data_IF_809396897065
#
_entry.id   IF_809396897065
#
_cell.length_a   1.000
_cell.length_b   1.000
_cell.length_c   1.000
_cell.angle_alpha   90.00
_cell.angle_beta   90.00
_cell.angle_gamma   90.00
#
_symmetry.space_group_name_H-M   'P 1'
#
loop_
_entity.id
_entity.type
_entity.pdbx_description
1 polymer ?
#
# COMPACT_ATOMS: atom_id res chain seq x y z
N UNK A 1 13.89 -19.76 -5.44
CA UNK A 1 13.58 -18.43 -5.35
C UNK A 1 12.08 -18.20 -6.06
N UNK A 2 10.88 -18.00 -5.09
CA UNK A 2 9.44 -18.45 -5.90
C UNK A 2 9.47 -16.54 -6.64
N UNK A 3 8.69 -16.92 -8.11
CA UNK A 3 8.37 -16.54 -9.09
C UNK A 3 7.60 -15.17 -8.11
N UNK A 4 7.09 -15.04 -7.31
CA UNK A 4 6.21 -14.12 -6.76
C UNK A 4 7.05 -13.15 -5.81
N UNK A 5 7.77 -13.77 -5.36
CA UNK A 5 9.22 -12.91 -4.51
C UNK A 5 9.87 -11.99 -5.00
N UNK A 6 10.34 -12.35 -6.65
CA UNK A 6 11.34 -12.12 -7.23
C UNK A 6 10.98 -10.81 -8.36
N UNK A 7 9.62 -10.69 -8.11
CA UNK A 7 8.50 -9.75 -8.55
C UNK A 7 8.46 -8.61 -7.47
N UNK A 8 8.20 -9.21 -6.59
CA UNK A 8 8.11 -7.97 -5.77
C UNK A 8 9.19 -7.63 -5.00
N UNK A 9 9.92 -8.38 -5.11
CA UNK A 9 11.76 -8.15 -4.93
C UNK A 9 12.41 -6.78 -6.00
N UNK A 10 11.48 -7.18 -7.40
CA UNK A 10 11.58 -6.44 -8.35
C UNK A 10 11.36 -4.89 -8.51
N UNK A 11 10.04 -4.74 -7.82
CA UNK A 11 9.39 -3.47 -7.35
C UNK A 11 10.05 -2.72 -6.33
N UNK A 12 10.82 -3.94 -5.10
CA UNK A 12 11.54 -3.05 -4.16
C UNK A 12 13.22 -2.94 -4.36
N UNK A 13 13.68 -3.59 -5.80
CA UNK A 13 15.08 -3.41 -6.22
C UNK A 13 15.75 -2.54 -7.21
N UNK A 14 14.64 -2.07 -8.02
CA UNK A 14 14.33 -0.87 -8.43
C UNK A 14 14.44 0.16 -7.79
N UNK A 15 14.39 0.29 -6.40
CA UNK A 15 14.52 1.47 -5.17
C UNK A 15 15.86 1.66 -4.63
N UNK A 16 16.98 0.39 -5.26
CA UNK A 16 17.69 0.55 -4.75
C UNK A 16 19.46 0.86 -5.56
N UNK A 17 18.66 0.39 -7.34
CA UNK A 17 19.57 0.84 -7.58
C UNK A 17 19.50 2.01 -8.77
N UNK A 18 18.70 2.91 -8.52
CA UNK A 18 18.76 4.32 -9.36
C UNK A 18 18.22 5.15 -8.65
N UNK A 19 18.84 6.12 -7.44
CA UNK A 19 18.94 7.45 -7.00
C UNK A 19 17.81 8.27 -8.02
N UNK A 20 16.52 8.18 -7.88
CA UNK A 20 16.12 8.99 -8.88
C UNK A 20 15.78 10.37 -8.39
N UNK A 21 16.37 10.68 -7.62
CA UNK A 21 16.34 12.63 -7.67
C UNK A 21 14.82 12.79 -7.55
N UNK A 22 14.56 12.72 -6.02
CA UNK A 22 13.53 13.26 -5.71
C UNK A 22 14.46 15.20 -5.14
N UNK A 23 14.95 15.73 -6.57
CA UNK A 23 15.45 16.75 -5.33
C UNK A 23 15.00 18.28 -5.34
N UNK A 24 15.32 18.44 -4.07
CA UNK A 24 14.96 19.66 -3.73
C UNK A 24 14.79 19.48 -2.46
N UNK A 25 14.46 18.73 -1.43
CA UNK A 25 14.47 18.80 0.00
C UNK A 25 14.76 17.72 0.67
N UNK A 26 14.59 16.48 0.41
CA UNK A 26 15.15 15.36 1.03
C UNK A 26 16.71 15.09 0.85
N UNK A 27 17.58 15.07 -0.52
CA UNK A 27 19.14 14.74 -0.44
C UNK A 27 19.80 15.94 0.18
N UNK A 28 18.79 17.05 0.91
CA UNK A 28 19.95 18.07 1.41
C UNK A 28 19.77 17.60 3.40
N UNK A 29 19.26 17.20 3.62
CA UNK A 29 18.74 16.48 4.70
C UNK A 29 19.50 15.53 5.19
N UNK A 30 20.18 14.57 3.57
CA UNK A 30 20.73 13.17 4.25
C UNK A 30 22.46 13.61 3.91
N UNK A 31 22.84 14.34 3.08
CA UNK A 31 24.23 14.54 2.96
C UNK A 31 24.89 15.88 3.66
N UNK A 32 23.99 16.82 4.04
CA UNK A 32 24.67 18.09 5.30
C UNK A 32 24.12 18.38 6.56
N UNK A 33 23.41 17.48 7.07
CA UNK A 33 23.06 17.08 8.46
C UNK A 33 22.40 18.71 8.71
N UNK A 34 21.43 19.41 7.63
CA UNK A 34 20.79 20.71 7.67
C UNK A 34 19.11 20.43 7.78
N UNK A 35 18.93 20.38 8.79
CA UNK A 35 17.58 20.42 8.77
C UNK A 35 16.51 21.69 8.12
N UNK A 36 16.12 21.46 6.57
CA UNK A 36 15.10 22.03 6.03
C UNK A 36 13.65 22.49 6.09
N UNK A 37 13.77 21.59 7.40
CA UNK A 37 12.04 21.75 7.68
C UNK A 37 11.84 22.92 7.88
N UNK A 38 12.74 24.00 8.52
CA UNK A 38 12.28 25.57 9.37
C UNK A 38 12.40 26.10 8.29
N UNK A 39 12.81 26.06 6.87
CA UNK A 39 13.20 27.03 6.37
C UNK A 39 12.17 27.23 5.35
N UNK A 40 10.44 27.75 5.35
CA UNK A 40 9.71 27.18 4.42
C UNK A 40 9.80 28.17 3.51
N UNK A 41 10.63 30.15 3.80
CA UNK A 41 10.71 30.91 2.19
C UNK A 41 11.53 29.88 1.09
N UNK A 42 12.56 28.82 1.79
CA UNK A 42 13.83 28.31 0.96
C UNK A 42 13.18 27.10 0.29
N UNK A 43 12.19 26.48 0.69
CA UNK A 43 11.44 25.16 0.45
C UNK A 43 10.52 25.85 -0.61
N UNK A 44 9.67 27.05 -0.40
CA UNK A 44 8.70 27.38 -1.46
C UNK A 44 9.78 27.76 -2.83
N UNK A 45 11.02 28.36 -2.43
CA UNK A 45 11.17 28.86 -3.22
C UNK A 45 12.36 27.37 -4.77
N UNK A 46 12.92 26.62 -3.37
CA UNK A 46 13.53 25.53 -4.43
C UNK A 46 11.86 24.86 -5.09
N UNK A 47 10.93 24.62 -4.38
CA UNK A 47 9.92 24.31 -5.76
C UNK A 47 9.19 24.91 -6.28
N UNK A 48 9.07 25.93 -6.46
CA UNK A 48 9.05 27.09 -7.73
C UNK A 48 10.23 26.77 -8.76
N UNK A 49 11.22 27.01 -8.55
CA UNK A 49 12.24 26.64 -9.19
C UNK A 49 12.58 25.68 -9.54
N UNK A 50 12.16 24.37 -9.24
CA UNK A 50 11.70 23.09 -9.85
C UNK A 50 10.35 23.19 -10.79
N UNK A 51 9.66 24.03 -10.57
CA UNK A 51 8.41 23.82 -11.27
C UNK A 51 8.92 24.29 -12.84
N UNK A 52 10.21 24.90 -12.84
CA UNK A 52 10.50 25.54 -13.99
C UNK A 52 10.65 24.70 -14.84
N UNK A 53 11.08 23.07 -14.38
CA UNK A 53 12.02 21.52 -14.79
C UNK A 53 10.83 21.04 -15.24
N UNK A 54 9.40 20.91 -14.81
CA UNK A 54 8.82 20.38 -15.00
C UNK A 54 7.82 20.39 -16.49
N UNK A 55 8.69 21.24 -17.56
CA UNK A 55 8.03 21.24 -18.99
C UNK A 55 8.85 19.83 -19.16
N UNK A 56 9.48 19.11 -19.01
CA UNK A 56 10.01 17.96 -19.16
C UNK A 56 9.56 16.73 -18.62
N UNK A 57 9.49 17.04 -17.10
CA UNK A 57 9.91 15.98 -16.35
C UNK A 57 8.46 15.31 -16.01
N UNK A 58 8.07 13.95 -16.08
CA UNK A 58 7.05 13.63 -15.81
C UNK A 58 7.06 12.72 -14.87
N UNK A 59 6.54 12.70 -13.90
CA UNK A 59 6.97 11.88 -12.21
C UNK A 59 6.56 10.56 -12.88
N UNK A 60 7.48 9.57 -12.51
CA UNK A 60 7.56 8.13 -12.47
C UNK A 60 6.57 7.94 -11.87
N UNK A 61 5.32 7.32 -12.99
CA UNK A 61 4.29 6.58 -12.35
C UNK A 61 4.55 4.83 -11.09
N UNK A 62 3.90 4.67 -10.13
CA UNK A 62 4.24 3.59 -9.52
C UNK A 62 3.95 2.29 -10.66
N UNK A 63 4.33 1.21 -10.03
CA UNK A 63 3.97 0.16 -11.01
C UNK A 63 2.54 -0.23 -10.54
N UNK A 64 1.39 -0.60 -11.18
CA UNK A 64 0.25 -1.03 -11.04
C UNK A 64 0.08 -2.59 -11.30
N UNK A 65 -0.43 -3.08 -10.72
CA UNK A 65 -0.92 -4.21 -10.94
C UNK A 65 -1.94 -4.41 -11.89
N UNK A 66 -2.22 -5.23 -12.89
CA UNK A 66 -3.70 -5.22 -13.47
C UNK A 66 -4.18 -6.23 -13.35
N UNK A 67 -5.81 -6.34 -13.40
CA UNK A 67 -6.52 -7.08 -13.07
C UNK A 67 -6.21 -8.37 -13.34
N UNK A 68 -5.47 -8.92 -14.54
CA UNK A 68 -5.29 -10.31 -14.75
C UNK A 68 -4.22 -10.86 -13.95
N UNK A 69 -2.97 -9.84 -13.55
CA UNK A 69 -2.32 -10.25 -12.85
C UNK A 69 -2.20 -10.44 -11.21
N UNK A 70 -3.39 -9.93 -10.81
CA UNK A 70 -3.99 -10.02 -9.47
C UNK A 70 -5.55 -11.06 -9.41
N UNK A 71 -6.03 -11.74 -10.36
CA UNK A 71 -6.70 -12.37 -10.29
C UNK A 71 -5.54 -14.14 -10.10
N UNK A 72 -4.25 -13.54 -11.11
CA UNK A 72 -3.43 -14.72 -11.13
C UNK A 72 -2.55 -14.72 -9.81
N UNK A 73 -2.71 -13.88 -9.44
CA UNK A 73 -1.97 -13.96 -8.26
C UNK A 73 -2.71 -14.62 -7.22
N UNK A 74 -4.32 -13.84 -6.84
CA UNK A 74 -5.36 -14.46 -5.94
C UNK A 74 -5.36 -16.32 -6.54
N UNK A 75 -5.07 -17.15 -7.28
CA UNK A 75 -5.63 -18.36 -7.80
C UNK A 75 -4.47 -19.36 -7.62
N UNK A 76 -3.28 -18.53 -8.19
CA UNK A 76 -2.09 -19.41 -8.49
C UNK A 76 -0.71 -19.21 -7.15
N UNK A 77 -1.13 -18.29 -6.29
CA UNK A 77 0.08 -18.53 -4.80
C UNK A 77 -0.44 -19.28 -4.31
N UNK A 78 0.82 -20.24 -3.68
CA UNK A 78 0.06 -20.75 -2.67
C UNK A 78 -0.07 -20.27 -1.13
N UNK A 79 -1.18 -20.76 -1.11
CA UNK A 79 -1.81 -19.97 0.50
C UNK A 79 -0.47 -19.91 1.81
N UNK A 80 -0.20 -21.15 2.10
CA UNK A 80 0.95 -21.43 2.97
C UNK A 80 2.13 -20.09 3.27
N UNK A 81 2.34 -20.00 2.50
CA UNK A 81 3.55 -18.36 2.14
C UNK A 81 2.59 -16.82 1.79
N UNK A 82 1.41 -16.75 1.15
CA UNK A 82 1.01 -15.35 0.87
C UNK A 82 0.09 -15.12 1.26
N UNK A 83 -1.33 -16.33 1.87
CA UNK A 83 -2.26 -15.86 1.91
C UNK A 83 -2.47 -14.58 3.03
N UNK A 84 -2.10 -13.76 4.00
CA UNK A 84 -1.89 -13.04 4.63
C UNK A 84 -2.03 -11.88 3.22
N UNK A 85 -1.43 -11.88 2.69
CA UNK A 85 -0.66 -11.28 1.14
C UNK A 85 -2.32 -10.86 0.53
N UNK A 86 -2.61 -12.12 0.05
CA UNK A 86 -3.96 -12.39 -0.49
C UNK A 86 -4.77 -11.39 0.04
N UNK A 87 -4.97 -11.55 1.47
CA UNK A 87 -6.26 -11.14 2.43
C UNK A 87 -5.87 -9.41 1.93
N UNK A 88 -5.09 -8.95 2.34
CA UNK A 88 -4.56 -7.32 2.06
C UNK A 88 -4.59 -6.62 0.74
N UNK A 89 -4.20 -7.60 -0.11
CA UNK A 89 -4.73 -7.49 -1.61
C UNK A 89 -6.20 -7.15 -1.42
N UNK A 90 -6.74 -8.02 -1.03
CA UNK A 90 -8.18 -7.92 -1.79
C UNK A 90 -8.79 -7.17 -0.51
N UNK A 91 -8.48 -6.21 0.39
CA UNK A 91 -8.84 -5.24 1.61
C UNK A 91 -8.18 -4.10 0.84
N UNK A 92 -7.06 -4.41 0.10
CA UNK A 92 -6.86 -2.63 -0.77
C UNK A 92 -7.77 -2.95 -2.16
N UNK A 93 -8.43 -3.26 -2.30
CA UNK A 93 -9.01 -4.01 -4.05
C UNK A 93 -10.66 -3.46 -3.22
N UNK A 94 -11.10 -3.71 -2.38
CA UNK A 94 -12.61 -3.79 -2.41
C UNK A 94 -12.65 -2.23 -1.20
N UNK A 95 -11.67 -2.24 -0.37
CA UNK A 95 -11.78 -0.97 0.83
C UNK A 95 -11.36 0.36 0.31
N UNK A 96 -10.55 0.15 -1.08
CA UNK A 96 -9.38 0.79 -1.33
C UNK A 96 -8.81 1.63 0.11
N UNK A 97 -8.39 0.52 1.24
CA UNK A 97 -7.58 0.84 2.50
C UNK A 97 -5.53 1.10 2.26
N UNK A 98 -5.48 2.01 2.82
CA UNK A 98 -4.01 2.57 3.70
C UNK A 98 -3.80 1.88 4.01
N UNK A 99 -2.24 1.58 4.19
CA UNK A 99 -1.59 0.52 4.88
C UNK A 99 -1.83 0.84 6.34
N UNK A 100 -2.00 2.02 6.79
CA UNK A 100 -1.53 2.52 8.22
C UNK A 100 -3.54 1.87 8.71
N UNK A 101 -4.45 2.16 7.45
CA UNK A 101 -5.70 1.86 7.82
C UNK A 101 -5.69 -0.08 8.42
N UNK A 102 -5.05 -0.50 7.28
CA UNK A 102 -4.90 -1.83 7.80
C UNK A 102 -4.08 -2.32 8.74
N UNK A 103 -2.93 -1.79 9.07
CA UNK A 103 -2.91 -2.04 10.30
C UNK A 103 -3.39 -1.92 11.58
N UNK A 104 -4.03 -0.82 11.60
CA UNK A 104 -5.09 -0.55 12.78
C UNK A 104 -6.07 -0.98 12.76
N UNK A 105 -6.23 -1.59 11.72
CA UNK A 105 -7.83 -2.40 11.81
C UNK A 105 -7.79 -4.04 13.63
N UNK A 106 -8.54 -4.06 13.92
CA UNK A 106 -8.68 -4.98 14.75
C UNK A 106 -9.85 -6.16 14.24
N UNK A 107 -9.75 -7.84 14.23
CA UNK A 107 -11.05 -8.74 14.36
C UNK A 107 -11.92 -8.23 14.79
N UNK A 108 -12.32 -7.31 15.72
CA UNK A 108 -13.34 -6.89 16.64
C UNK A 108 -14.45 -6.03 15.21
N UNK A 109 -13.24 -4.88 14.42
CA UNK A 109 -14.23 -4.37 13.58
C UNK A 109 -14.49 -5.07 11.74
N UNK A 110 -14.23 -6.32 11.81
CA UNK A 110 -14.73 -7.68 10.84
C UNK A 110 -16.08 -8.19 11.24
N UNK A 111 -17.21 -8.25 10.73
CA UNK A 111 -18.30 -8.60 11.37
C UNK A 111 -18.72 -9.99 10.21
N UNK A 112 -18.95 -11.34 10.54
CA UNK A 112 -19.37 -12.18 9.41
C UNK A 112 -20.80 -12.29 9.15
N UNK A 113 -21.01 -12.28 8.09
CA UNK A 113 -22.39 -12.38 7.93
C UNK A 113 -22.83 -13.28 7.23
N UNK A 114 -22.04 -14.51 7.43
CA UNK A 114 -22.12 -15.75 6.75
C UNK A 114 -22.30 -16.45 5.19
N UNK A 115 -21.96 -15.63 4.64
CA UNK A 115 -22.14 -14.87 3.21
C UNK A 115 -20.97 -14.09 2.51
N UNK A 116 -20.49 -13.06 3.52
CA UNK A 116 -20.16 -11.82 3.41
C UNK A 116 -18.89 -11.30 4.55
N UNK A 117 -18.22 -10.82 4.78
CA UNK A 117 -17.45 -10.09 5.51
C UNK A 117 -17.56 -8.35 5.83
N UNK A 118 -18.52 -7.70 6.29
CA UNK A 118 -18.30 -6.42 6.70
C UNK A 118 -17.49 -5.99 7.57
N UNK A 119 -16.71 -5.11 6.89
CA UNK A 119 -15.08 -4.55 7.18
C UNK A 119 -15.84 -2.99 7.94
N UNK A 120 -15.29 -2.40 8.91
CA UNK A 120 -15.31 -1.67 9.41
C UNK A 120 -13.98 -0.82 9.45
N UNK A 121 -13.89 0.36 8.80
CA UNK A 121 -12.47 1.06 8.85
C UNK A 121 -12.17 2.35 9.76
N UNK A 122 -11.55 1.78 10.73
CA UNK A 122 -11.34 2.78 11.77
C UNK A 122 -10.42 3.95 11.58
N UNK A 123 -10.88 4.89 12.49
CA UNK A 123 -10.97 6.36 11.60
C UNK A 123 -9.61 7.10 11.54
N UNK A 124 -9.40 7.64 10.06
CA UNK A 124 -7.36 8.00 9.50
C UNK A 124 -8.20 9.49 10.01
N UNK A 125 -7.49 10.38 10.23
CA UNK A 125 -7.83 11.81 10.44
C UNK A 125 -8.98 12.54 10.29
N UNK A 126 -9.68 12.17 9.15
CA UNK A 126 -10.70 13.24 8.84
C UNK A 126 -12.32 12.86 9.01
N UNK A 127 -12.24 12.38 10.04
CA UNK A 127 -14.18 11.75 11.04
C UNK A 127 -14.80 11.06 10.19
N UNK A 128 -14.30 10.77 9.06
CA UNK A 128 -15.48 10.02 8.23
C UNK A 128 -15.25 8.18 8.24
N UNK A 129 -15.91 7.52 9.05
CA UNK A 129 -15.85 6.29 9.35
C UNK A 129 -16.41 5.52 8.22
N UNK A 130 -15.96 4.58 7.26
CA UNK A 130 -16.24 4.12 6.25
C UNK A 130 -16.60 2.27 6.12
N UNK A 131 -17.31 2.17 5.94
CA UNK A 131 -17.54 0.50 6.08
C UNK A 131 -17.56 0.09 4.55
N UNK A 132 -17.21 -1.12 3.78
CA UNK A 132 -17.33 -2.16 3.18
C UNK A 132 -17.57 -3.96 3.09
N UNK A 133 -17.75 -4.02 1.92
CA UNK A 133 -18.48 -5.61 1.90
C UNK A 133 -17.28 -6.44 1.15
N UNK A 134 -16.65 -7.63 2.00
CA UNK A 134 -15.96 -8.55 1.07
C UNK A 134 -17.28 -9.54 0.69
N UNK A 135 -17.72 -9.87 -0.80
CA UNK A 135 -18.57 -10.81 -1.24
C UNK A 135 -17.92 -11.82 -2.05
N UNK A 136 -18.47 -13.02 -2.41
CA UNK A 136 -18.16 -13.62 -3.73
C UNK A 136 -16.87 -14.37 -3.58
N UNK A 137 -15.85 -14.30 -4.43
CA UNK A 137 -15.15 -15.57 -4.37
C UNK A 137 -13.59 -14.95 -3.69
N UNK A 138 -13.90 -14.02 -2.86
CA UNK A 138 -13.19 -12.95 -1.83
C UNK A 138 -13.05 -13.79 -0.12
N UNK A 139 -14.39 -13.81 -0.36
CA UNK A 139 -15.12 -14.50 1.03
C UNK A 139 -14.13 -15.75 1.65
N UNK A 140 -13.98 -16.92 0.89
CA UNK A 140 -13.69 -18.49 0.84
C UNK A 140 -12.12 -17.58 1.47
N UNK A 141 -11.07 -17.12 1.36
CA UNK A 141 -9.74 -16.62 1.00
C UNK A 141 -9.76 -16.15 2.35
N UNK A 142 -10.53 -15.07 2.33
CA UNK A 142 -10.83 -14.51 3.92
C UNK A 142 -10.73 -14.99 4.88
N UNK A 143 -12.19 -16.01 4.77
CA UNK A 143 -12.39 -17.03 5.69
C UNK A 143 -11.61 -17.99 6.44
N UNK A 144 -10.85 -18.61 5.57
CA UNK A 144 -9.46 -19.34 5.64
C UNK A 144 -8.34 -18.97 6.33
N UNK A 145 -8.37 -17.36 6.26
CA UNK A 145 -7.40 -16.81 7.04
C UNK A 145 -7.67 -16.00 8.35
N UNK A 146 -9.12 -15.96 8.79
CA UNK A 146 -9.56 -15.99 10.15
C UNK A 146 -9.18 -17.12 10.24
N UNK A 147 -9.65 -18.36 10.11
CA UNK A 147 -9.37 -19.86 10.84
C UNK A 147 -8.11 -20.14 11.23
N UNK A 148 -7.21 -20.05 10.58
CA UNK A 148 -5.37 -20.15 11.04
C UNK A 148 -4.90 -19.04 12.22
N UNK A 149 -6.03 -17.70 12.14
CA UNK A 149 -5.68 -16.55 13.25
C UNK A 149 -5.15 -17.45 14.68
N UNK A 150 -4.39 -17.13 15.10
CA UNK A 150 -4.56 -17.57 16.76
C UNK A 150 -5.52 -16.40 17.53
N UNK A 151 -6.56 -17.34 18.38
CA UNK A 151 -7.50 -16.70 19.13
C UNK A 151 -6.55 -15.91 20.45
N UNK A 152 -6.59 -15.20 20.63
CA UNK A 152 -5.74 -14.12 21.38
C UNK A 152 -6.42 -14.31 22.88
#
# INVERSE_FOLDING_TARGET
>A
MDKWLLKLQNINHLHYGHITLCLGVGTLNINEGVNIEDYTKLRSFLKRRSEGFRRGFRPKKAYTFSSEEINKFLIEACDEKYLAMKVTMIMGIMGACRANEMYDMKTEDIKDLGSAFLVNVPNTKTKVSRKFTITDNFYPICQKYMDIRPVL
#
